data_IF_011645706703
#
_entry.id   IF_011645706703
#
_cell.length_a   1.000
_cell.length_b   1.000
_cell.length_c   1.000
_cell.angle_alpha   90.00
_cell.angle_beta   90.00
_cell.angle_gamma   90.00
#
_symmetry.space_group_name_H-M   'P 1'
#
loop_
_entity.id
_entity.type
_entity.pdbx_description
1 polymer ?
#
# COMPACT_ATOMS: atom_id res chain seq x y z
N UNK A 1 -7.97 22.11 5.23
CA UNK A 1 -8.98 20.92 4.81
C UNK A 1 -8.59 19.39 5.25
N UNK A 2 -9.55 18.73 5.95
CA UNK A 2 -9.01 17.51 6.11
C UNK A 2 -9.02 16.38 4.93
N UNK A 3 -8.89 15.67 5.40
CA UNK A 3 -8.98 14.14 3.71
C UNK A 3 -10.08 13.97 3.29
N UNK A 4 -10.54 13.91 4.45
CA UNK A 4 -12.23 13.70 4.03
C UNK A 4 -12.83 14.53 3.35
N UNK A 5 -12.52 15.96 3.88
CA UNK A 5 -13.07 17.39 3.23
C UNK A 5 -12.76 17.01 1.48
N UNK A 6 -11.56 16.65 1.14
CA UNK A 6 -10.26 16.97 0.17
C UNK A 6 -11.44 15.76 -0.89
N UNK A 7 -11.50 14.47 -0.04
CA UNK A 7 -12.28 13.02 -1.00
C UNK A 7 -13.74 13.72 -1.56
N UNK A 8 -14.13 13.92 -0.79
CA UNK A 8 -15.74 14.66 -0.80
C UNK A 8 -15.40 15.53 -1.88
N UNK A 9 -15.06 16.42 -1.77
CA UNK A 9 -14.95 17.87 -2.88
C UNK A 9 -14.38 17.35 -4.03
N UNK A 10 -13.59 15.96 -4.52
CA UNK A 10 -12.87 15.49 -5.31
C UNK A 10 -13.90 14.78 -5.95
N UNK A 11 -15.16 13.84 -5.13
CA UNK A 11 -16.25 13.27 -5.58
C UNK A 11 -17.04 14.02 -6.27
N UNK A 12 -17.60 15.35 -5.57
CA UNK A 12 -18.50 16.48 -6.22
C UNK A 12 -17.52 16.72 -7.48
N UNK A 13 -16.69 17.23 -7.85
CA UNK A 13 -15.83 17.76 -8.52
C UNK A 13 -16.19 16.66 -10.13
N UNK A 14 -15.59 15.40 -9.95
CA UNK A 14 -15.50 14.59 -10.60
C UNK A 14 -17.13 14.40 -11.37
N UNK A 15 -17.94 14.14 -10.17
CA UNK A 15 -19.28 13.92 -11.01
C UNK A 15 -20.07 15.01 -11.67
N UNK A 16 -19.70 16.17 -10.94
CA UNK A 16 -19.94 17.38 -11.98
C UNK A 16 -19.23 17.67 -13.35
N UNK A 17 -17.92 16.98 -13.35
CA UNK A 17 -17.30 16.75 -14.86
C UNK A 17 -17.75 15.61 -15.52
N UNK A 18 -18.77 15.04 -15.13
CA UNK A 18 -19.03 14.00 -15.35
C UNK A 18 -20.54 14.22 -16.59
N UNK A 19 -21.55 14.72 -15.29
CA UNK A 19 -22.52 15.85 -15.50
C UNK A 19 -22.77 16.87 -17.08
N UNK A 20 -21.34 17.47 -16.86
CA UNK A 20 -21.12 18.50 -18.57
C UNK A 20 -20.30 17.07 -19.40
N UNK A 21 -19.64 16.65 -19.15
CA UNK A 21 -19.34 15.63 -20.32
C UNK A 21 -18.77 14.45 -19.49
N UNK A 22 -19.42 13.13 -19.76
CA UNK A 22 -19.43 11.83 -19.85
C UNK A 22 -18.37 11.21 -20.61
N UNK A 23 -17.59 11.60 -21.21
CA UNK A 23 -16.30 11.12 -22.36
C UNK A 23 -15.08 11.72 -21.43
N UNK A 24 -14.89 12.36 -20.31
CA UNK A 24 -13.69 12.80 -20.05
C UNK A 24 -13.24 11.68 -18.62
N UNK A 25 -12.30 11.11 -19.71
CA UNK A 25 -11.32 9.78 -18.76
C UNK A 25 -11.28 9.78 -17.58
N UNK A 26 -10.47 11.30 -17.10
CA UNK A 26 -9.59 12.07 -15.92
C UNK A 26 -11.08 11.66 -14.84
N UNK A 27 -11.83 12.13 -15.39
CA UNK A 27 -13.14 12.39 -14.38
C UNK A 27 -13.61 10.64 -14.03
N UNK A 28 -13.84 9.66 -15.15
CA UNK A 28 -14.31 8.81 -14.32
C UNK A 28 -13.04 7.65 -14.07
N UNK A 29 -11.49 7.93 -14.03
CA UNK A 29 -10.52 7.98 -13.40
C UNK A 29 -10.47 8.10 -12.13
N UNK A 30 -10.81 9.23 -11.66
CA UNK A 30 -10.82 9.65 -10.48
C UNK A 30 -12.17 9.54 -9.50
N UNK A 31 -13.10 9.15 -10.28
CA UNK A 31 -14.31 9.01 -9.25
C UNK A 31 -13.93 7.14 -9.28
N UNK A 32 -13.58 6.31 -9.92
CA UNK A 32 -12.98 5.05 -9.91
C UNK A 32 -12.33 4.85 -8.19
N UNK A 33 -11.03 5.88 -8.48
CA UNK A 33 -10.27 5.92 -7.20
C UNK A 33 -10.75 6.35 -6.29
N UNK A 34 -11.78 7.25 -6.12
CA UNK A 34 -12.81 7.50 -4.80
C UNK A 34 -13.75 6.01 -4.48
N UNK A 35 -14.29 5.95 -5.22
CA UNK A 35 -15.52 4.41 -5.05
C UNK A 35 -14.35 3.49 -3.98
N UNK A 36 -13.25 3.41 -5.10
CA UNK A 36 -12.31 2.12 -3.79
C UNK A 36 -11.98 2.75 -3.07
N UNK A 37 -11.33 4.01 -2.76
CA UNK A 37 -10.57 4.06 -1.79
C UNK A 37 -10.94 4.37 -0.51
N UNK A 38 -12.42 5.34 -0.94
CA UNK A 38 -13.25 6.14 0.61
C UNK A 38 -14.66 5.92 0.16
N UNK A 39 -15.17 5.09 -1.08
CA UNK A 39 -16.83 5.17 -0.83
C UNK A 39 -16.67 3.20 -0.16
N UNK A 40 -15.57 2.73 -0.50
CA UNK A 40 -15.99 1.09 -0.59
C UNK A 40 -16.70 0.68 -1.50
N UNK A 41 -16.74 0.56 -2.54
CA UNK A 41 -17.30 0.37 -3.63
C UNK A 41 -16.67 -0.57 -4.61
N UNK A 42 -16.04 -1.13 -5.05
CA UNK A 42 -15.10 -1.95 -5.67
C UNK A 42 -16.01 -2.16 -6.97
N UNK A 43 -17.11 -2.44 -7.01
CA UNK A 43 -17.91 -2.75 -7.79
C UNK A 43 -18.13 -1.89 -9.02
N UNK A 44 -18.51 -0.74 -8.78
CA UNK A 44 -19.15 0.43 -9.29
C UNK A 44 -17.31 1.27 -9.35
N UNK A 45 -15.97 1.33 -8.73
CA UNK A 45 -14.79 1.13 -9.18
C UNK A 45 -14.22 1.01 -10.28
N UNK A 46 -14.65 -0.55 -10.40
CA UNK A 46 -14.10 -1.03 -11.47
C UNK A 46 -14.87 -0.38 -12.97
N UNK A 47 -16.37 -0.37 -12.83
CA UNK A 47 -17.12 -0.14 -13.87
C UNK A 47 -16.49 1.72 -14.39
N UNK A 48 -15.98 2.10 -13.90
CA UNK A 48 -15.54 3.48 -13.71
C UNK A 48 -14.26 3.71 -14.19
N UNK A 49 -13.20 2.21 -13.70
CA UNK A 49 -11.95 2.27 -14.21
C UNK A 49 -11.87 1.70 -15.54
N UNK A 50 -12.50 0.58 -16.45
CA UNK A 50 -13.09 0.49 -17.55
C UNK A 50 -13.61 1.00 -18.44
N UNK A 51 -14.74 1.80 -18.15
CA UNK A 51 -14.96 3.59 -18.80
C UNK A 51 -14.07 4.46 -18.76
N UNK A 52 -13.22 4.54 -17.84
CA UNK A 52 -11.93 5.41 -18.57
C UNK A 52 -10.86 5.32 -19.61
N UNK A 53 -10.95 3.43 -19.05
CA UNK A 53 -9.86 3.25 -20.87
C UNK A 53 -10.25 2.93 -21.78
N UNK A 54 -12.03 2.40 -21.85
CA UNK A 54 -12.59 2.48 -22.97
C UNK A 54 -12.72 4.54 -23.80
N UNK A 55 -12.70 5.01 -22.89
CA UNK A 55 -13.11 6.30 -23.44
C UNK A 55 -11.31 7.00 -24.27
N UNK A 56 -10.68 6.32 -22.86
CA UNK A 56 -9.07 6.80 -23.41
C UNK A 56 -7.90 5.27 -23.01
N UNK A 57 -8.00 5.31 -24.09
CA UNK A 57 -7.06 3.93 -24.03
C UNK A 57 -5.34 4.18 -23.68
N UNK A 58 -5.04 5.76 -23.60
CA UNK A 58 -3.78 5.87 -23.97
C UNK A 58 -3.51 7.17 -22.65
N UNK A 59 -4.35 6.93 -21.40
CA UNK A 59 -4.60 7.56 -20.17
C UNK A 59 -4.02 7.11 -19.74
N UNK A 60 -2.22 6.99 -19.05
CA UNK A 60 -1.29 6.49 -18.14
C UNK A 60 -2.22 5.73 -16.75
N UNK A 61 -2.87 7.32 -16.07
CA UNK A 61 -2.68 7.26 -14.62
C UNK A 61 -4.71 6.43 -14.56
N UNK A 62 -4.89 6.43 -15.66
CA UNK A 62 -6.48 5.12 -15.67
C UNK A 62 -5.87 3.82 -15.71
N UNK A 63 -4.76 3.47 -16.24
CA UNK A 63 -4.27 2.38 -16.42
C UNK A 63 -3.31 1.77 -15.31
N UNK A 64 -2.76 2.92 -14.34
CA UNK A 64 -2.33 2.83 -13.39
C UNK A 64 -2.79 2.06 -12.55
N UNK A 65 -4.07 3.12 -12.18
CA UNK A 65 -4.86 3.01 -10.94
C UNK A 65 -5.74 2.06 -10.75
N UNK A 66 -6.02 1.44 -12.06
CA UNK A 66 -7.37 0.19 -12.48
C UNK A 66 -5.85 -1.46 -12.46
N UNK A 67 -4.94 -1.00 -12.66
CA UNK A 67 -3.61 -1.94 -11.92
C UNK A 67 -3.80 -2.00 -10.51
N UNK A 68 -3.93 -0.91 -9.96
CA UNK A 68 -3.84 -1.50 -8.15
C UNK A 68 -5.34 -1.83 -7.97
N UNK A 69 -6.35 -1.72 -8.76
CA UNK A 69 -7.57 -2.46 -8.39
C UNK A 69 -7.37 -3.80 -8.17
N UNK A 70 -6.74 -3.87 -9.73
CA UNK A 70 -7.22 -5.38 -10.18
C UNK A 70 -5.93 -6.49 -9.09
N UNK A 71 -4.88 -5.59 -8.81
CA UNK A 71 -4.23 -6.75 -7.86
C UNK A 71 -5.00 -6.45 -6.10
N UNK A 72 -5.31 -5.74 -5.83
CA UNK A 72 -5.90 -5.89 -4.50
C UNK A 72 -7.31 -6.47 -4.53
N UNK A 73 -7.80 -6.92 -5.89
CA UNK A 73 -9.06 -7.87 -5.93
C UNK A 73 -8.66 -8.96 -6.43
N UNK A 74 -7.29 -9.62 -6.53
CA UNK A 74 -7.07 -10.27 -6.54
C UNK A 74 -6.54 -11.04 -8.66
N UNK A 75 -6.33 -10.09 -8.99
CA UNK A 75 -6.44 -10.30 -10.43
C UNK A 75 -5.19 -9.82 -10.90
N UNK A 76 -3.74 -10.38 -9.58
CA UNK A 76 -2.49 -10.02 -9.67
C UNK A 76 -2.02 -10.01 -11.28
N UNK A 77 -1.82 -10.64 -12.37
CA UNK A 77 -1.48 -10.55 -14.05
C UNK A 77 -1.96 -9.67 -14.12
N UNK A 78 -2.88 -9.11 -14.25
CA UNK A 78 -4.06 -8.89 -15.44
C UNK A 78 -3.53 -7.22 -14.64
N UNK A 79 -3.20 -6.92 -13.38
CA UNK A 79 -2.91 -5.55 -12.64
C UNK A 79 -1.25 -5.33 -13.11
N UNK A 80 -0.54 -6.36 -12.88
CA UNK A 80 0.69 -5.82 -13.59
C UNK A 80 0.89 -5.55 -14.75
N UNK A 81 -0.15 -6.34 -15.92
CA UNK A 81 0.06 -6.16 -17.29
C UNK A 81 -0.44 -4.19 -17.54
N UNK A 82 -1.70 -3.93 -16.86
CA UNK A 82 -1.95 -2.52 -16.61
C UNK A 82 -0.87 -1.84 -16.43
N UNK A 83 -0.01 -2.05 -15.29
CA UNK A 83 0.41 -1.01 -14.95
C UNK A 83 2.10 -0.94 -15.41
N UNK A 84 2.57 -2.04 -16.07
CA UNK A 84 3.34 -1.96 -17.06
C UNK A 84 2.38 -1.07 -18.71
N UNK A 85 1.81 -1.23 -19.10
CA UNK A 85 1.56 -0.53 -19.60
C UNK A 85 1.01 1.23 -19.49
N UNK A 86 0.59 1.31 -18.32
CA UNK A 86 0.79 2.93 -18.10
C UNK A 86 2.26 3.20 -17.67
N UNK A 87 3.02 2.33 -17.96
CA UNK A 87 4.60 2.61 -17.65
C UNK A 87 4.72 2.75 -19.36
N UNK A 88 4.42 1.90 -20.31
CA UNK A 88 4.59 2.46 -21.81
C UNK A 88 4.19 3.95 -22.24
N UNK A 89 3.34 4.18 -21.80
CA UNK A 89 2.24 5.57 -22.08
C UNK A 89 3.02 6.68 -21.81
N UNK A 90 3.74 6.52 -21.09
CA UNK A 90 4.61 7.31 -19.94
C UNK A 90 6.30 7.22 -19.68
N UNK A 91 7.13 6.74 -20.12
CA UNK A 91 8.11 6.05 -19.54
C UNK A 91 9.27 6.74 -18.79
N UNK A 92 8.95 8.45 -18.60
CA UNK A 92 9.51 9.26 -17.47
C UNK A 92 9.13 9.78 -16.75
N UNK A 93 7.93 9.25 -16.13
CA UNK A 93 7.33 9.36 -15.23
C UNK A 93 7.82 8.67 -14.42
N UNK A 94 8.59 9.34 -13.03
CA UNK A 94 8.77 8.88 -11.62
C UNK A 94 7.89 8.14 -11.40
N UNK A 95 6.73 8.56 -10.90
CA UNK A 95 5.76 7.97 -10.33
C UNK A 95 5.38 7.06 -11.24
N UNK A 96 5.34 6.34 -12.54
CA UNK A 96 4.65 5.54 -13.15
C UNK A 96 5.95 4.27 -12.90
N UNK A 97 7.27 4.37 -12.96
CA UNK A 97 8.28 3.99 -12.06
C UNK A 97 8.36 3.25 -11.10
N UNK A 98 7.81 4.14 -10.22
CA UNK A 98 7.91 3.63 -8.91
C UNK A 98 6.64 2.70 -8.41
N UNK A 99 5.55 2.87 -9.30
CA UNK A 99 4.27 2.53 -9.21
C UNK A 99 4.24 0.71 -9.79
N UNK A 100 4.97 0.81 -10.55
CA UNK A 100 5.54 -0.69 -11.38
C UNK A 100 6.10 -1.38 -10.28
N UNK A 101 7.54 -0.56 -9.81
CA UNK A 101 8.03 -1.51 -8.73
C UNK A 101 7.33 -1.93 -7.64
N UNK A 102 5.94 -1.06 -7.00
CA UNK A 102 5.55 -1.58 -5.92
C UNK A 102 4.33 -2.50 -6.72
N UNK A 103 4.12 -2.19 -7.47
CA UNK A 103 2.90 -3.63 -8.43
C UNK A 103 3.74 -5.20 -9.02
N UNK A 104 5.05 -4.70 -8.70
CA UNK A 104 6.14 -6.10 -8.88
C UNK A 104 6.51 -6.27 -8.04
N UNK A 105 6.56 -5.95 -6.69
CA UNK A 105 6.23 -6.13 -4.92
C UNK A 105 5.14 -6.82 -4.21
N UNK A 106 3.84 -6.36 -4.72
CA UNK A 106 2.95 -6.62 -4.39
C UNK A 106 2.12 -8.06 -5.07
N UNK A 107 2.92 -8.35 -6.47
CA UNK A 107 2.60 -9.64 -7.15
C UNK A 107 3.32 -10.47 -7.21
N UNK A 108 4.72 -10.15 -6.23
CA UNK A 108 5.78 -11.17 -5.66
C UNK A 108 6.90 -11.49 -7.15
N UNK A 109 7.01 -10.09 -7.89
CA UNK A 109 7.74 -10.37 -8.78
C UNK A 109 9.16 -9.54 -8.40
N UNK A 110 9.60 -10.06 -7.26
CA UNK A 110 10.92 -9.60 -6.63
C UNK A 110 12.30 -9.16 -7.00
N UNK A 111 12.62 -9.76 -8.25
CA UNK A 111 13.94 -9.71 -8.98
C UNK A 111 13.56 -8.52 -9.87
N UNK A 112 12.03 -8.48 -10.33
CA UNK A 112 11.99 -7.30 -11.52
C UNK A 112 11.64 -6.12 -10.58
N UNK A 113 10.92 -6.15 -9.78
CA UNK A 113 10.68 -5.18 -8.55
C UNK A 113 12.11 -4.50 -8.18
N UNK A 114 13.16 -4.85 -7.80
CA UNK A 114 14.32 -4.63 -7.50
C UNK A 114 15.03 -3.72 -8.44
N UNK A 115 15.05 -4.40 -9.94
CA UNK A 115 15.57 -3.38 -10.84
C UNK A 115 14.59 -2.06 -11.26
N UNK A 116 13.21 -2.19 -10.96
CA UNK A 116 12.37 -1.41 -11.30
C UNK A 116 12.61 -0.39 -10.29
N UNK A 117 13.00 -0.92 -8.88
CA UNK A 117 12.67 0.18 -8.14
C UNK A 117 14.22 1.05 -8.19
N UNK A 118 15.35 0.26 -8.67
CA UNK A 118 16.55 0.84 -8.76
C UNK A 118 17.04 2.01 -10.06
N UNK A 119 15.70 1.81 -11.21
CA UNK A 119 15.41 2.45 -11.77
C UNK A 119 15.00 3.96 -11.38
N UNK A 120 13.87 3.65 -10.39
CA UNK A 120 13.47 4.50 -10.07
C UNK A 120 14.36 5.77 -9.38
N UNK A 121 14.92 4.90 -8.71
CA UNK A 121 16.51 5.62 -7.85
C UNK A 121 17.59 5.99 -8.37
N UNK A 122 17.56 5.83 -9.61
CA UNK A 122 18.66 6.61 -10.84
C UNK A 122 18.03 7.70 -10.81
N UNK A 123 16.70 7.74 -11.51
CA UNK A 123 16.03 9.14 -11.90
C UNK A 123 15.74 10.02 -10.63
N UNK A 124 15.92 10.11 -9.50
CA UNK A 124 15.26 10.31 -8.15
C UNK A 124 16.13 9.57 -6.95
N UNK A 125 17.28 9.98 -6.35
CA UNK A 125 17.96 9.16 -5.15
C UNK A 125 17.34 9.57 -3.75
N UNK A 126 16.63 10.51 -3.70
CA UNK A 126 16.32 10.54 -2.64
C UNK A 126 14.74 10.12 -2.75
N UNK A 127 14.02 9.61 -3.85
CA UNK A 127 12.39 9.56 -3.78
C UNK A 127 12.22 8.10 -2.32
N UNK A 128 11.76 8.90 -2.09
CA UNK A 128 11.41 8.00 -0.53
C UNK A 128 10.69 7.18 -0.38
N UNK A 129 9.31 6.96 -1.40
CA UNK A 129 8.75 5.69 -1.42
C UNK A 129 9.25 4.73 -2.02
N UNK A 130 10.12 4.92 -3.06
CA UNK A 130 10.95 3.75 -3.75
C UNK A 130 12.34 3.35 -2.71
N UNK A 131 12.85 4.15 -2.14
CA UNK A 131 13.89 3.56 -1.01
C UNK A 131 12.78 2.75 -0.12
N UNK A 132 11.53 2.46 0.51
CA UNK A 132 11.48 2.36 1.35
C UNK A 132 10.59 1.23 1.07
N UNK A 133 9.98 1.10 -0.41
CA UNK A 133 9.87 -0.12 -1.61
C UNK A 133 10.88 -1.14 -1.32
N UNK A 134 12.33 -0.36 -1.76
CA UNK A 134 13.34 -1.24 -1.97
C UNK A 134 13.71 -1.91 -1.15
N UNK A 135 13.91 -1.24 0.34
CA UNK A 135 13.88 -2.20 1.07
C UNK A 135 13.01 -3.44 1.69
N UNK A 136 11.43 -2.95 1.50
CA UNK A 136 10.46 -3.89 1.48
C UNK A 136 11.14 -5.56 0.46
N UNK A 137 11.67 -4.84 -0.70
CA UNK A 137 12.09 -5.80 -1.74
C UNK A 137 13.35 -6.62 -1.12
N UNK A 138 14.24 -5.96 -0.61
CA UNK A 138 15.63 -6.85 -0.03
C UNK A 138 15.23 -7.87 1.57
N UNK A 139 14.05 -7.61 1.77
CA UNK A 139 13.80 -8.30 2.95
C UNK A 139 12.89 -9.61 2.88
N UNK A 140 12.18 -9.37 1.23
CA UNK A 140 11.44 -10.67 0.61
C UNK A 140 12.85 -11.39 -0.33
N UNK A 141 13.94 -10.91 -0.79
CA UNK A 141 14.92 -11.35 -1.11
C UNK A 141 16.14 -12.18 -0.24
N UNK A 142 15.58 -11.85 1.05
CA UNK A 142 16.34 -12.22 2.44
C UNK A 142 17.87 -11.82 2.02
N UNK A 143 17.60 -10.46 1.58
CA UNK A 143 19.12 -9.84 1.77
C UNK A 143 18.95 -8.53 2.95
N UNK A 144 19.03 -9.05 3.92
CA UNK A 144 18.75 -8.61 5.73
C UNK A 144 20.10 -7.23 5.66
N UNK A 145 20.82 -7.77 5.50
CA UNK A 145 21.94 -6.41 5.69
C UNK A 145 21.38 -5.31 4.97
N UNK A 146 21.50 -5.41 3.49
CA UNK A 146 21.23 -4.57 2.70
C UNK A 146 19.55 -3.59 3.09
N UNK A 147 18.46 -4.45 3.42
CA UNK A 147 16.99 -3.77 4.33
C UNK A 147 17.85 -3.26 5.05
N UNK A 148 18.44 -3.83 6.31
CA UNK A 148 18.79 -2.60 7.70
C UNK A 148 19.55 -1.72 7.23
N UNK A 149 20.43 -1.85 6.44
CA UNK A 149 21.12 -0.60 6.16
C UNK A 149 20.23 0.64 5.73
N UNK A 150 19.41 0.18 4.82
CA UNK A 150 18.33 1.30 4.33
C UNK A 150 17.63 1.97 5.14
N UNK A 151 16.92 1.40 5.55
CA UNK A 151 15.84 1.34 6.69
C UNK A 151 16.29 2.08 7.83
N UNK A 152 17.53 2.20 8.36
CA UNK A 152 18.40 2.84 9.59
C UNK A 152 18.45 4.29 8.87
N UNK A 153 19.06 4.26 7.51
CA UNK A 153 19.16 5.67 6.87
C UNK A 153 17.84 6.41 6.81
N UNK A 154 16.23 5.50 6.27
CA UNK A 154 15.69 5.91 6.85
C UNK A 154 14.97 6.61 8.03
N UNK A 155 14.91 5.98 8.67
CA UNK A 155 14.02 5.80 10.43
C UNK A 155 14.97 7.33 10.52
N UNK A 156 16.18 7.62 10.25
CA UNK A 156 16.82 8.86 10.53
C UNK A 156 16.74 10.40 9.90
N UNK A 157 15.50 10.22 8.88
CA UNK A 157 14.49 11.27 8.63
C UNK A 157 13.68 11.25 9.70
N UNK A 158 13.03 12.76 9.95
CA UNK A 158 11.66 13.02 10.77
C UNK A 158 10.63 12.83 10.19
N UNK A 159 10.29 12.55 8.68
CA UNK A 159 9.01 12.86 7.93
C UNK A 159 8.93 10.82 7.83
N UNK A 160 7.96 10.22 7.72
CA UNK A 160 7.34 9.04 8.03
C UNK A 160 8.50 8.33 8.64
N UNK A 161 8.44 8.41 9.87
CA UNK A 161 9.53 8.04 11.16
C UNK A 161 8.50 6.77 11.92
N UNK A 162 7.29 6.60 11.96
CA UNK A 162 6.60 5.53 12.69
C UNK A 162 6.64 4.33 11.14
N UNK A 163 6.66 4.42 9.69
CA UNK A 163 6.27 3.38 9.00
C UNK A 163 8.36 3.06 8.68
N UNK A 164 9.05 4.11 8.90
CA UNK A 164 10.50 3.58 8.54
C UNK A 164 10.78 2.81 9.78
N UNK A 165 10.37 3.15 11.13
CA UNK A 165 10.39 2.24 12.71
C UNK A 165 9.84 1.07 12.19
N UNK A 166 8.99 0.60 11.75
CA UNK A 166 8.04 -0.51 11.48
C UNK A 166 9.10 -1.59 10.56
N UNK A 167 9.11 -0.99 9.29
CA UNK A 167 10.39 -1.67 8.57
C UNK A 167 11.58 -2.46 8.81
N UNK A 168 11.98 -1.27 10.02
CA UNK A 168 13.23 -1.87 10.68
C UNK A 168 12.94 -3.23 11.74
N UNK A 169 12.05 -2.69 12.78
CA UNK A 169 11.54 -3.48 13.80
C UNK A 169 11.46 -4.84 12.86
N UNK A 170 10.52 -4.89 12.13
CA UNK A 170 10.42 -6.40 11.07
C UNK A 170 11.51 -6.86 10.70
N UNK A 171 12.64 -6.29 9.93
CA UNK A 171 13.71 -6.88 9.57
C UNK A 171 14.68 -7.33 10.72
N UNK A 172 14.34 -6.16 11.60
CA UNK A 172 15.08 -6.89 13.37
C UNK A 172 14.31 -8.32 13.71
N UNK A 173 13.31 -8.23 13.65
CA UNK A 173 12.80 -9.58 13.95
C UNK A 173 12.98 -11.16 13.20
N UNK A 174 13.08 -10.21 12.30
CA UNK A 174 13.33 -11.13 10.63
C UNK A 174 15.03 -12.05 11.24
N UNK A 175 15.67 -11.31 11.25
CA UNK A 175 17.53 -11.33 11.93
C UNK A 175 17.76 -12.26 12.56
N UNK A 176 16.28 -12.22 13.85
CA UNK A 176 16.92 -12.72 15.15
C UNK A 176 17.25 -11.97 16.19
N UNK A 177 17.51 -10.34 15.83
CA UNK A 177 17.85 -9.35 16.47
C UNK A 177 16.25 -8.64 17.36
N UNK A 178 15.96 -9.88 18.17
CA UNK A 178 14.56 -10.00 19.11
C UNK A 178 14.50 -8.48 20.25
N UNK A 179 15.55 -8.44 20.47
CA UNK A 179 15.77 -7.31 21.79
C UNK A 179 15.65 -5.79 21.00
N UNK A 180 15.93 -5.42 19.80
CA UNK A 180 15.77 -4.53 18.78
C UNK A 180 14.69 -4.05 18.47
N UNK A 181 13.80 -5.24 18.01
CA UNK A 181 12.70 -5.50 17.30
C UNK A 181 11.75 -5.19 18.47
N UNK A 182 11.82 -5.81 19.29
CA UNK A 182 10.95 -5.34 20.80
C UNK A 182 10.48 -4.39 21.14
N UNK A 183 12.16 -3.50 21.21
CA UNK A 183 12.23 -2.10 21.83
C UNK A 183 11.47 -0.77 20.83
N UNK A 184 11.66 -1.43 19.59
CA UNK A 184 10.71 -0.53 18.63
C UNK A 184 9.36 -0.54 18.49
N UNK A 185 9.47 -1.95 18.98
CA UNK A 185 7.58 -1.88 18.84
C UNK A 185 6.99 -1.56 20.56
N UNK A 186 7.24 -1.81 20.92
CA UNK A 186 7.16 -0.61 22.60
C UNK A 186 6.94 0.67 22.15
N UNK A 187 8.08 1.55 21.74
CA UNK A 187 7.61 2.73 21.35
C UNK A 187 6.59 3.02 19.78
N UNK A 188 6.54 2.49 18.95
CA UNK A 188 5.23 2.06 18.17
C UNK A 188 3.99 1.99 18.95
N UNK A 189 3.56 0.96 20.13
CA UNK A 189 2.94 1.32 20.83
C UNK A 189 2.46 1.96 21.79
N UNK A 190 3.51 2.79 22.59
CA UNK A 190 3.59 4.16 23.31
C UNK A 190 2.94 5.61 22.41
N UNK A 191 3.37 5.46 20.98
CA UNK A 191 3.16 6.51 20.34
C UNK A 191 1.61 6.27 19.81
N UNK A 192 1.29 5.24 19.37
CA UNK A 192 -0.42 4.75 19.67
C UNK A 192 -0.59 5.11 20.06
N UNK A 193 -0.48 4.59 21.82
CA UNK A 193 -1.22 5.06 22.95
C UNK A 193 -1.64 6.63 22.89
N UNK A 194 -0.37 7.16 22.61
CA UNK A 194 -0.59 8.67 23.15
C UNK A 194 -1.22 9.61 21.83
N UNK A 195 -1.39 8.56 20.70
CA UNK A 195 -2.41 9.07 19.95
C UNK A 195 -1.85 9.79 18.00
N UNK A 196 -0.11 9.63 18.06
CA UNK A 196 0.46 10.34 17.57
C UNK A 196 0.51 9.48 15.95
N UNK A 197 0.33 7.99 16.14
CA UNK A 197 -0.29 7.10 15.03
C UNK A 197 -1.79 6.44 14.88
N UNK A 198 -2.34 7.07 15.75
CA UNK A 198 -3.71 6.53 15.96
C UNK A 198 -4.57 6.97 14.53
N UNK A 199 -5.32 6.60 14.30
CA UNK A 199 -6.29 7.35 13.56
C UNK A 199 -7.26 8.07 13.73
N UNK A 200 -7.21 8.79 14.90
CA UNK A 200 -7.75 10.37 15.84
C UNK A 200 -7.02 11.41 14.64
N UNK A 201 -6.36 11.43 13.93
CA UNK A 201 -5.81 12.57 13.37
C UNK A 201 -6.03 12.23 11.61
N UNK A 202 -6.43 10.90 11.41
CA UNK A 202 -7.24 10.88 10.11
C UNK A 202 -5.58 11.30 8.74
N UNK A 203 -4.71 11.06 8.87
CA UNK A 203 -3.33 11.11 8.59
C UNK A 203 -2.54 10.37 8.32
N UNK A 204 -3.11 9.16 8.35
CA UNK A 204 -2.35 8.07 7.35
C UNK A 204 -0.95 7.39 8.03
N UNK A 205 -1.18 7.86 9.08
CA UNK A 205 0.50 7.58 9.98
C UNK A 205 0.08 6.49 10.84
N UNK A 206 0.75 4.97 10.63
CA UNK A 206 1.12 4.17 11.33
C UNK A 206 -0.09 3.58 12.46
N UNK A 207 -1.11 2.96 11.91
CA UNK A 207 -2.00 2.39 13.07
C UNK A 207 -1.82 0.91 12.80
N UNK A 208 -2.50 0.23 14.04
CA UNK A 208 -2.34 -0.72 14.48
C UNK A 208 -2.06 -2.41 12.99
N UNK A 209 -2.07 -1.67 11.80
CA UNK A 209 -1.48 -2.48 10.61
C UNK A 209 0.19 -2.57 10.80
N UNK A 210 1.17 -1.70 11.11
CA UNK A 210 1.95 -1.24 11.35
C UNK A 210 2.70 -2.13 12.33
N UNK A 211 2.10 -2.11 13.40
CA UNK A 211 2.23 -2.42 14.82
C UNK A 211 2.27 -4.32 14.65
N UNK A 212 0.98 -4.64 13.75
CA UNK A 212 0.95 -6.46 13.59
C UNK A 212 1.61 -6.81 12.59
N UNK A 213 2.29 -5.83 11.49
CA UNK A 213 3.60 -6.34 10.70
C UNK A 213 4.79 -6.76 11.65
N UNK A 214 5.23 -5.90 12.63
CA UNK A 214 6.46 -6.26 13.34
C UNK A 214 5.80 -7.59 14.54
N UNK A 215 4.94 -7.89 14.77
CA UNK A 215 4.48 -8.85 15.07
C UNK A 215 4.71 -9.92 14.51
N UNK A 216 4.30 -9.81 13.00
CA UNK A 216 4.28 -11.16 11.93
C UNK A 216 5.93 -11.54 11.89
N UNK A 217 6.79 -10.61 11.86
CA UNK A 217 8.44 -11.15 11.81
C UNK A 217 8.75 -11.21 13.33
N UNK A 218 8.49 -11.48 14.93
CA UNK A 218 8.46 -12.04 15.75
C UNK A 218 7.95 -13.24 16.07
N UNK A 219 7.53 -13.67 14.84
CA UNK A 219 6.26 -14.77 14.47
C UNK A 219 5.10 -15.12 15.60
N UNK A 220 5.14 -13.70 16.32
CA UNK A 220 3.20 -13.93 17.26
C UNK A 220 2.35 -13.84 16.70
N UNK A 221 1.84 -14.62 15.93
CA UNK A 221 0.60 -14.43 15.63
C UNK A 221 -0.49 -14.27 15.80
N UNK A 222 -0.66 -14.36 17.59
CA UNK A 222 -1.94 -14.02 18.59
C UNK A 222 -1.71 -12.31 18.51
N UNK A 223 -0.93 -11.83 18.25
CA UNK A 223 -0.62 -10.07 18.55
C UNK A 223 -1.22 -9.99 17.10
N UNK A 224 -0.25 -10.12 16.17
CA UNK A 224 -0.40 -10.00 14.90
C UNK A 224 -1.75 -9.83 14.62
N UNK A 225 -2.34 -10.53 15.24
CA UNK A 225 -4.11 -10.39 14.17
C UNK A 225 -5.08 -9.86 15.36
N UNK A 226 -4.71 -9.99 16.48
CA UNK A 226 -5.53 -8.73 17.83
C UNK A 226 -5.03 -7.34 16.72
N UNK A 227 -3.98 -7.17 16.51
CA UNK A 227 -3.56 -5.62 16.08
C UNK A 227 -4.27 -5.62 15.04
N UNK A 228 -4.24 -6.30 14.30
CA UNK A 228 -5.05 -6.68 12.48
C UNK A 228 -6.58 -5.96 12.93
N UNK A 229 -7.05 -6.96 13.79
CA UNK A 229 -8.76 -6.57 14.23
C UNK A 229 -8.60 -5.03 14.67
N UNK A 230 -7.92 -5.12 15.75
CA UNK A 230 -8.01 -3.22 16.35
C UNK A 230 -7.68 -2.17 15.05
N UNK A 231 -6.71 -2.57 13.61
CA UNK A 231 -6.72 -2.02 12.81
C UNK A 231 -7.89 -1.63 12.26
N UNK A 232 -8.73 -2.57 12.02
CA UNK A 232 -9.88 -2.63 11.28
C UNK A 232 -11.00 -2.02 12.33
N UNK A 233 -11.28 -2.08 13.44
CA UNK A 233 -12.04 -1.45 14.19
C UNK A 233 -11.70 0.13 13.95
N UNK A 234 -10.43 0.38 13.88
CA UNK A 234 -9.79 1.80 14.00
C UNK A 234 -10.06 2.51 12.54
N UNK A 235 -10.82 1.52 11.52
CA UNK A 235 -10.36 1.99 10.53
C UNK A 235 -9.60 2.66 9.51
N UNK A 236 -8.52 1.58 9.57
CA UNK A 236 -7.16 1.99 9.19
C UNK A 236 -6.47 1.65 7.63
N UNK A 237 -6.82 3.23 7.13
CA UNK A 237 -6.54 2.89 5.50
C UNK A 237 -5.69 1.77 4.68
N UNK A 238 -4.79 1.17 5.54
CA UNK A 238 -3.91 0.34 4.80
C UNK A 238 -4.49 -1.48 4.98
N UNK A 239 -6.00 -1.56 5.46
CA UNK A 239 -6.51 -2.69 5.64
C UNK A 239 -6.57 -3.10 4.40
N UNK A 240 -6.94 -1.96 3.14
CA UNK A 240 -7.29 -3.23 1.78
C UNK A 240 -5.80 -3.77 1.25
N UNK A 241 -4.51 -3.76 1.70
CA UNK A 241 -3.44 -4.68 1.77
C UNK A 241 -3.21 -5.33 2.03
N UNK A 242 -4.36 -6.03 3.17
CA UNK A 242 -3.97 -7.02 3.56
C UNK A 242 -3.90 -8.39 2.55
N UNK A 243 -4.34 -8.60 1.67
CA UNK A 243 -4.66 -9.85 0.95
C UNK A 243 -3.20 -9.78 -0.03
N UNK A 244 -2.74 -8.62 -0.25
CA UNK A 244 -1.45 -8.69 -1.09
C UNK A 244 -0.28 -8.11 -0.44
N UNK A 245 -0.58 -7.80 0.49
CA UNK A 245 1.24 -7.83 1.33
C UNK A 245 1.25 -8.67 1.78
N UNK A 246 2.98 -9.09 1.06
CA UNK A 246 3.93 -9.88 1.25
C UNK A 246 4.12 -10.12 2.92
N UNK A 247 4.25 -9.34 3.41
CA UNK A 247 4.51 -9.41 5.38
C UNK A 247 3.15 -10.65 5.77
N UNK A 248 2.15 -10.92 5.12
CA UNK A 248 1.12 -11.42 6.32
C UNK A 248 0.92 -12.76 5.27
N UNK A 249 1.85 -13.13 4.75
CA UNK A 249 1.65 -14.30 4.03
C UNK A 249 1.47 -15.61 4.71
N UNK A 250 1.98 -15.30 5.84
CA UNK A 250 1.91 -16.77 6.59
C UNK A 250 0.76 -16.59 7.54
N UNK A 251 0.17 -15.72 7.53
CA UNK A 251 -1.14 -15.89 8.17
C UNK A 251 -2.59 -16.31 7.04
N UNK A 252 -2.31 -16.09 6.01
CA UNK A 252 -3.60 -16.59 4.82
C UNK A 252 -3.74 -17.50 4.80
N UNK A 253 -3.41 -18.69 5.81
CA UNK A 253 -3.68 -19.76 6.03
C UNK A 253 -4.51 -20.25 7.72
N UNK A 254 -4.67 -19.12 8.42
CA UNK A 254 -5.44 -18.85 9.16
C UNK A 254 -6.81 -18.19 9.41
N UNK A 255 -7.72 -19.62 10.02
CA UNK A 255 -9.64 -19.05 9.44
C UNK A 255 -9.73 -17.75 9.97
N UNK A 256 -9.05 -17.18 11.24
CA UNK A 256 -9.10 -15.56 12.10
C UNK A 256 -8.64 -14.45 10.88
N UNK A 257 -7.48 -14.88 10.43
CA UNK A 257 -6.86 -13.90 8.96
C UNK A 257 -8.10 -13.99 7.95
N UNK A 258 -9.41 -14.85 7.50
CA UNK A 258 -9.93 -15.20 6.30
C UNK A 258 -10.91 -14.65 6.67
N UNK A 259 -11.50 -14.72 8.34
CA UNK A 259 -12.58 -13.96 8.61
C UNK A 259 -12.37 -12.43 8.44
N UNK A 260 -11.35 -11.88 8.76
CA UNK A 260 -11.21 -10.63 8.99
C UNK A 260 -11.25 -9.52 7.15
N UNK A 261 -10.14 -10.79 5.76
CA UNK A 261 -10.75 -10.79 4.74
C UNK A 261 -11.93 -10.34 4.41
N UNK A 262 -13.16 -11.47 4.73
CA UNK A 262 -14.05 -11.46 4.39
C UNK A 262 -15.33 -9.92 4.90
N UNK A 263 -14.88 -9.64 6.36
CA UNK A 263 -14.75 -8.34 6.79
C UNK A 263 -14.87 -7.17 6.26
N UNK A 264 -13.32 -7.20 6.05
CA UNK A 264 -12.97 -6.30 5.32
C UNK A 264 -13.14 -5.80 3.88
N UNK A 265 -13.97 -6.87 3.40
CA UNK A 265 -14.64 -7.41 1.91
C UNK A 265 -13.52 -7.97 0.66
N UNK A 266 -12.34 -8.20 1.31
CA UNK A 266 -11.32 -8.30 0.25
C UNK A 266 -11.31 -10.30 -0.64
N UNK A 267 -12.40 -10.98 0.40
CA UNK A 267 -12.56 -12.24 0.07
C UNK A 267 -14.02 -12.13 0.48
N UNK A 268 -14.85 -13.01 -1.04
CA UNK A 268 -15.81 -13.06 -0.96
C UNK A 268 -16.72 -14.76 0.00
N UNK A 269 -17.74 -14.57 0.18
CA UNK A 269 -18.25 -15.81 1.32
C UNK A 269 -18.31 -17.05 0.65
#
# INVERSE_FOLDING_TARGET
MTHREAMLKAKENALKAIELDDTLAEAHTTLAFIKENFDYDPQGAELDFKRAIELNPKYPIAHQFYAGYLVQTGHAEDGLAESKRALELDPYSLALNWYLGHTLYMTRHYDEALAQLQKTLQMQPDYLLARVALGKVYVQLKRYDEALALFRQIASSPNEQAQAMTNLAYAYALTGQRAEAQKMLDELREMYTRGEISNRHNDGNANGYFIAQVYVGLADKEQALAWLNKAFDDHAFYMFFLRVDPVFDDLHSDPRFQDLLRRVGLLQS
#
